data_IF_862195721396
#
_entry.id   IF_862195721396
#
_cell.length_a   1.000
_cell.length_b   1.000
_cell.length_c   1.000
_cell.angle_alpha   90.00
_cell.angle_beta   90.00
_cell.angle_gamma   90.00
#
_symmetry.space_group_name_H-M   'P 1'
#
loop_
_entity.id
_entity.type
_entity.pdbx_description
1 polymer ?
#
# COMPACT_ATOMS: atom_id res chain seq x y z
N UNK A 1 14.20 22.03 -0.33
CA UNK A 1 14.11 21.91 1.28
C UNK A 1 13.45 22.71 1.75
N UNK A 2 13.65 22.29 3.06
CA UNK A 2 11.70 22.21 4.02
C UNK A 2 11.96 24.12 4.18
N UNK A 3 10.90 24.81 4.16
CA UNK A 3 11.03 25.91 4.72
C UNK A 3 10.07 25.90 6.28
N UNK A 4 10.64 26.97 6.76
CA UNK A 4 9.63 27.43 7.69
C UNK A 4 9.44 28.91 8.56
N UNK A 5 8.35 29.02 9.21
CA UNK A 5 8.42 30.80 9.73
C UNK A 5 9.08 30.81 10.33
N UNK A 6 9.69 32.14 10.68
CA UNK A 6 10.31 32.75 11.52
C UNK A 6 9.48 33.63 12.25
N UNK A 7 9.62 34.06 13.45
CA UNK A 7 8.63 34.97 13.91
C UNK A 7 8.74 36.30 13.62
N UNK A 8 9.56 36.44 12.57
CA UNK A 8 9.33 37.91 11.90
C UNK A 8 9.17 37.30 10.61
N UNK A 9 8.21 36.63 10.34
CA UNK A 9 7.60 36.52 8.71
C UNK A 9 8.08 36.12 7.63
N UNK A 10 9.91 36.21 7.64
CA UNK A 10 10.91 35.58 6.75
C UNK A 10 10.54 34.25 6.59
N UNK A 11 10.16 33.78 5.50
CA UNK A 11 10.50 32.04 5.54
C UNK A 11 11.62 31.68 5.32
N UNK A 12 12.82 30.63 6.10
CA UNK A 12 13.78 30.43 6.40
C UNK A 12 14.04 28.93 6.08
N UNK A 13 15.00 28.49 5.51
CA UNK A 13 15.33 27.11 5.27
C UNK A 13 15.42 26.58 6.78
N UNK A 14 14.34 25.48 7.02
CA UNK A 14 14.60 24.79 8.46
C UNK A 14 16.22 23.65 8.07
N UNK A 15 16.30 23.56 7.07
CA UNK A 15 17.16 22.31 6.74
C UNK A 15 18.74 23.13 6.11
N UNK A 16 19.73 22.65 6.98
CA UNK A 16 21.02 22.80 6.47
C UNK A 16 21.27 21.83 5.11
N UNK A 17 22.94 22.31 4.38
CA UNK A 17 23.03 21.24 3.57
C UNK A 17 23.37 20.04 4.02
N UNK A 18 22.86 18.74 3.09
CA UNK A 18 23.42 17.26 4.16
C UNK A 18 24.70 16.94 3.97
N UNK A 19 24.75 16.17 4.84
CA UNK A 19 26.33 15.58 5.45
C UNK A 19 26.31 14.37 5.39
N UNK A 20 25.60 13.65 6.78
CA UNK A 20 25.74 12.09 6.21
C UNK A 20 24.57 12.29 7.08
N UNK A 21 23.95 10.37 6.59
CA UNK A 21 22.72 9.77 7.23
C UNK A 21 22.86 8.67 7.61
N UNK A 22 22.72 8.17 8.67
CA UNK A 22 22.47 6.67 9.28
C UNK A 22 21.60 6.16 9.01
N UNK A 23 20.64 5.23 8.32
CA UNK A 23 19.49 4.68 8.35
C UNK A 23 19.44 3.52 8.93
N UNK A 24 18.39 3.49 10.16
CA UNK A 24 17.94 2.52 11.00
C UNK A 24 16.78 1.57 10.16
N UNK A 25 16.91 0.37 10.35
CA UNK A 25 15.60 -0.49 9.50
C UNK A 25 16.01 -0.27 8.21
N UNK A 26 17.10 -0.10 7.44
CA UNK A 26 17.43 0.25 6.05
C UNK A 26 16.74 -0.66 4.87
N UNK A 27 16.74 -1.71 5.17
CA UNK A 27 15.90 -2.27 4.14
C UNK A 27 13.94 -1.76 4.14
N UNK A 28 13.70 -1.73 5.59
CA UNK A 28 12.51 -0.96 5.15
C UNK A 28 12.27 0.57 4.12
N UNK A 29 13.36 1.17 4.71
CA UNK A 29 12.69 2.81 4.33
C UNK A 29 13.35 2.84 2.81
N UNK A 30 15.11 2.11 2.41
CA UNK A 30 15.40 2.09 1.46
C UNK A 30 14.52 1.12 -0.26
N UNK A 31 13.94 0.45 0.57
CA UNK A 31 13.06 -0.76 0.06
C UNK A 31 11.77 -0.68 -0.07
N UNK A 32 11.23 -1.23 0.57
CA UNK A 32 9.99 -1.52 0.76
C UNK A 32 8.76 0.07 0.90
N UNK A 33 9.54 0.77 1.48
CA UNK A 33 8.75 2.21 1.73
C UNK A 33 9.05 2.99 0.11
N UNK A 34 10.42 2.86 -0.12
CA UNK A 34 11.11 2.97 -1.78
C UNK A 34 10.17 2.94 -2.71
N UNK A 35 8.87 2.13 -2.86
CA UNK A 35 7.79 2.13 -3.93
C UNK A 35 7.35 3.13 -4.05
N UNK A 36 6.92 3.96 -3.06
CA UNK A 36 6.34 5.65 -2.99
C UNK A 36 6.90 6.48 -2.78
N UNK A 37 6.52 7.44 -3.58
CA UNK A 37 7.12 8.92 -3.64
C UNK A 37 6.87 9.66 -2.11
N UNK A 38 7.19 10.35 -1.49
CA UNK A 38 7.05 11.37 -0.96
C UNK A 38 6.49 12.57 -2.22
N UNK A 39 4.98 12.81 -1.46
CA UNK A 39 4.54 13.80 -1.60
C UNK A 39 4.31 14.77 -0.69
N UNK A 40 4.13 16.43 -0.76
CA UNK A 40 3.64 17.23 0.05
C UNK A 40 2.03 17.67 -0.74
N UNK A 41 0.70 17.42 -0.53
CA UNK A 41 -0.01 17.58 -1.49
C UNK A 41 -0.44 19.42 -0.77
N UNK A 42 -0.72 19.90 -1.89
CA UNK A 42 -1.22 21.14 -1.88
C UNK A 42 -2.71 21.46 -1.01
N UNK A 43 -2.41 21.90 0.19
CA UNK A 43 -3.72 22.29 0.43
C UNK A 43 -5.07 22.87 -0.48
N UNK A 44 -6.04 22.87 -0.11
CA UNK A 44 -7.59 22.76 -1.34
C UNK A 44 -6.98 24.42 -1.55
N UNK A 45 -7.09 24.48 -2.75
CA UNK A 45 -6.45 26.33 -3.01
C UNK A 45 -7.87 26.94 -4.14
N UNK A 46 -7.77 27.97 -4.45
CA UNK A 46 -8.71 28.57 -5.69
C UNK A 46 -8.95 27.88 -6.60
N UNK A 47 -7.59 27.12 -7.59
CA UNK A 47 -7.74 25.83 -8.33
C UNK A 47 -8.48 24.87 -8.19
N UNK A 48 -7.91 24.52 -6.94
CA UNK A 48 -9.09 23.16 -7.10
C UNK A 48 -10.69 23.70 -6.53
N UNK A 49 -10.82 24.49 -5.99
CA UNK A 49 -11.91 25.48 -5.65
C UNK A 49 -12.46 25.98 -7.09
N UNK A 50 -12.04 26.25 -8.13
CA UNK A 50 -12.29 26.35 -9.71
C UNK A 50 -12.37 25.23 -10.38
N UNK A 51 -12.10 24.26 -10.00
CA UNK A 51 -12.21 22.81 -10.69
C UNK A 51 -13.30 22.55 -10.52
N UNK A 52 -13.68 22.46 -9.08
CA UNK A 52 -15.10 21.94 -8.60
C UNK A 52 -16.42 22.52 -9.05
N UNK A 53 -16.08 24.16 -8.86
CA UNK A 53 -16.77 24.89 -9.12
C UNK A 53 -17.68 24.45 -11.28
N UNK A 54 -16.24 24.76 -11.62
CA UNK A 54 -16.35 24.35 -13.44
C UNK A 54 -17.28 23.40 -13.49
N UNK A 55 -16.79 21.92 -12.95
CA UNK A 55 -17.98 20.95 -13.42
C UNK A 55 -19.48 20.96 -12.42
N UNK A 56 -19.40 21.39 -11.41
CA UNK A 56 -20.47 22.02 -11.16
C UNK A 56 -21.46 22.84 -11.84
N UNK A 57 -20.88 23.83 -12.61
CA UNK A 57 -21.41 25.36 -13.51
C UNK A 57 -21.74 24.43 -14.86
N UNK A 58 -21.12 23.28 -15.28
CA UNK A 58 -21.15 22.64 -16.36
C UNK A 58 -22.24 21.43 -16.21
N UNK A 59 -22.10 20.57 -15.01
CA UNK A 59 -23.41 20.10 -14.66
C UNK A 59 -24.98 20.43 -14.73
N UNK A 60 -24.57 21.92 -14.53
CA UNK A 60 -26.45 22.98 -14.03
C UNK A 60 -26.35 23.42 -15.44
N UNK A 61 -25.56 23.96 -16.31
CA UNK A 61 -25.50 24.26 -17.61
C UNK A 61 -25.99 23.48 -18.60
N UNK A 62 -25.63 22.41 -18.18
CA UNK A 62 -25.88 20.62 -19.57
C UNK A 62 -27.75 20.50 -19.20
N UNK A 63 -28.33 20.85 -18.45
CA UNK A 63 -29.52 20.43 -17.70
C UNK A 63 -30.55 20.97 -18.93
N UNK A 64 -30.57 22.11 -19.55
CA UNK A 64 -31.50 23.18 -19.86
C UNK A 64 -31.07 23.09 -21.49
N UNK A 65 -30.20 22.71 -22.20
CA UNK A 65 -29.57 22.59 -23.31
C UNK A 65 -30.24 20.98 -24.55
N UNK A 66 -30.61 21.49 -25.46
CA UNK A 66 -31.12 20.70 -25.95
C UNK A 66 -30.80 20.10 -27.23
N UNK A 67 -30.55 18.26 -27.55
CA UNK A 67 -30.11 17.71 -28.52
C UNK A 67 -30.49 18.49 -29.94
N UNK A 68 -29.75 18.50 -30.62
CA UNK A 68 -30.44 18.80 -32.21
C UNK A 68 -30.75 20.49 -32.68
N UNK A 69 -30.61 21.02 -31.45
CA UNK A 69 -30.18 22.38 -31.29
C UNK A 69 -29.65 23.08 -30.89
N UNK A 70 -28.81 22.71 -29.51
CA UNK A 70 -27.61 23.87 -28.73
C UNK A 70 -26.30 22.23 -29.09
N UNK A 71 -26.47 21.00 -28.96
CA UNK A 71 -25.79 20.71 -29.45
C UNK A 71 -25.72 19.21 -30.21
N UNK A 72 -24.63 18.67 -30.58
CA UNK A 72 -25.01 17.32 -31.56
C UNK A 72 -24.05 15.82 -30.50
N UNK A 73 -24.70 14.82 -30.76
CA UNK A 73 -24.28 13.49 -30.20
C UNK A 73 -24.59 12.47 -31.18
N UNK A 74 -23.05 12.06 -31.14
CA UNK A 74 -22.41 11.21 -31.84
C UNK A 74 -22.52 9.87 -30.96
N UNK A 75 -23.75 8.99 -31.51
CA UNK A 75 -23.78 7.71 -30.11
C UNK A 75 -22.61 6.96 -30.58
N UNK A 76 -22.05 6.51 -31.95
CA UNK A 76 -21.19 5.42 -31.96
C UNK A 76 -20.11 6.04 -31.47
N UNK A 77 -19.41 7.28 -31.35
CA UNK A 77 -18.38 7.86 -30.45
C UNK A 77 -18.75 8.25 -28.93
N UNK A 78 -19.46 7.88 -28.59
CA UNK A 78 -20.20 8.78 -27.42
C UNK A 78 -19.42 9.64 -26.76
N UNK A 79 -19.55 10.66 -27.83
CA UNK A 79 -19.14 12.19 -27.67
C UNK A 79 -20.81 13.39 -28.15
N UNK A 80 -20.49 13.92 -27.56
CA UNK A 80 -21.16 15.42 -27.52
C UNK A 80 -20.29 16.60 -28.06
N UNK A 81 -20.78 17.47 -28.61
CA UNK A 81 -20.59 18.73 -29.27
C UNK A 81 -21.27 20.01 -28.91
N UNK A 82 -21.26 21.10 -28.63
CA UNK A 82 -21.83 21.97 -28.90
C UNK A 82 -22.13 22.98 -30.26
N UNK A 83 -22.84 23.37 -30.53
CA UNK A 83 -23.47 23.78 -31.87
C UNK A 83 -23.85 25.26 -31.33
N UNK A 84 -23.58 26.30 -32.11
CA UNK A 84 -23.09 27.78 -32.44
C UNK A 84 -24.25 28.11 -31.10
N UNK A 85 -25.57 27.91 -31.50
CA UNK A 85 -27.09 28.41 -30.31
C UNK A 85 -26.09 27.92 -28.79
N UNK A 86 -25.45 26.52 -28.75
CA UNK A 86 -25.37 25.86 -26.83
C UNK A 86 -24.44 26.93 -26.58
N UNK A 87 -23.41 27.01 -27.21
CA UNK A 87 -22.46 28.01 -27.21
C UNK A 87 -22.74 29.43 -26.58
N UNK A 88 -23.26 29.87 -27.84
CA UNK A 88 -24.06 31.16 -27.17
C UNK A 88 -24.77 31.34 -25.76
N UNK A 89 -25.74 30.03 -25.74
CA UNK A 89 -26.74 29.75 -24.44
C UNK A 89 -25.64 29.94 -23.14
N UNK A 90 -24.45 29.12 -23.24
CA UNK A 90 -23.75 29.15 -22.09
C UNK A 90 -22.94 29.44 -21.80
N UNK A 91 -22.62 30.75 -22.65
CA UNK A 91 -21.48 32.04 -23.16
C UNK A 91 -22.62 33.23 -22.13
N UNK A 92 -23.84 32.98 -22.18
CA UNK A 92 -24.99 34.47 -21.76
C UNK A 92 -25.35 33.92 -20.47
N UNK A 93 -24.84 32.64 -19.75
CA UNK A 93 -25.20 32.42 -18.44
C UNK A 93 -23.98 32.77 -17.44
N UNK A 94 -24.80 33.12 -16.06
CA UNK A 94 -23.88 33.96 -15.49
C UNK A 94 -22.81 32.76 -14.58
N UNK A 95 -21.75 33.27 -14.31
CA UNK A 95 -20.88 32.64 -14.29
C UNK A 95 -20.16 32.98 -12.66
N UNK A 96 -20.21 31.94 -11.91
CA UNK A 96 -19.30 32.14 -10.16
C UNK A 96 -18.10 32.76 -10.97
N UNK A 97 -17.89 33.63 -9.53
CA UNK A 97 -16.48 34.39 -9.34
C UNK A 97 -15.50 33.58 -9.87
N UNK A 98 -15.62 32.19 -9.53
CA UNK A 98 -14.16 31.34 -9.14
C UNK A 98 -13.88 30.91 -11.14
N UNK A 99 -14.77 31.13 -11.90
CA UNK A 99 -14.68 30.63 -13.26
C UNK A 99 -14.28 32.19 -13.96
N UNK A 100 -13.93 33.20 -13.34
CA UNK A 100 -13.17 34.22 -14.23
C UNK A 100 -11.95 34.43 -14.89
N UNK A 101 -11.19 33.27 -14.52
CA UNK A 101 -9.95 33.28 -15.31
C UNK A 101 -9.81 31.79 -16.45
N UNK A 102 -10.88 31.11 -15.97
CA UNK A 102 -11.30 30.33 -16.71
C UNK A 102 -11.70 30.26 -18.46
N UNK A 103 -11.01 30.22 -19.01
CA UNK A 103 -11.33 30.00 -20.75
C UNK A 103 -12.36 30.27 -21.16
N UNK A 104 -13.47 30.64 -21.84
CA UNK A 104 -14.48 29.86 -22.60
C UNK A 104 -14.27 28.66 -23.18
N UNK A 105 -13.08 28.09 -23.71
CA UNK A 105 -13.02 27.09 -24.93
C UNK A 105 -13.17 25.78 -23.49
N UNK A 106 -12.52 25.99 -22.45
CA UNK A 106 -12.52 25.44 -21.08
C UNK A 106 -13.67 25.04 -20.99
N UNK A 107 -14.38 26.08 -20.75
CA UNK A 107 -15.88 25.73 -20.34
C UNK A 107 -16.60 24.94 -21.17
N UNK A 108 -16.69 25.28 -22.81
CA UNK A 108 -17.66 24.64 -23.28
C UNK A 108 -16.97 23.26 -23.36
N UNK A 109 -15.82 22.88 -23.15
CA UNK A 109 -15.30 21.27 -22.65
C UNK A 109 -16.25 20.62 -22.11
N UNK A 110 -15.93 21.36 -20.36
CA UNK A 110 -16.50 20.92 -19.42
C UNK A 110 -18.38 20.74 -19.66
N UNK A 111 -18.60 21.67 -20.47
CA UNK A 111 -20.49 21.07 -20.63
C UNK A 111 -20.30 20.19 -22.30
N UNK A 112 -20.09 20.18 -22.64
CA UNK A 112 -19.28 19.16 -23.62
C UNK A 112 -19.47 17.35 -22.56
N UNK A 113 -18.64 17.50 -21.65
CA UNK A 113 -18.48 16.20 -20.47
C UNK A 113 -19.42 16.25 -20.13
N UNK A 114 -20.44 17.30 -19.45
CA UNK A 114 -21.22 17.00 -18.72
C UNK A 114 -22.78 16.73 -19.28
N UNK A 115 -22.87 17.15 -20.94
CA UNK A 115 -23.84 16.70 -21.71
C UNK A 115 -23.64 15.18 -22.11
N UNK A 116 -22.37 14.57 -22.07
CA UNK A 116 -21.87 13.28 -22.40
C UNK A 116 -22.16 12.35 -20.93
N UNK A 117 -21.97 12.48 -20.11
CA UNK A 117 -22.05 11.97 -18.79
C UNK A 117 -23.49 11.94 -18.37
N UNK A 118 -24.23 12.87 -18.85
CA UNK A 118 -25.76 12.80 -18.55
C UNK A 118 -26.53 11.83 -20.00
N UNK A 119 -26.09 11.74 -21.02
CA UNK A 119 -26.99 11.27 -22.12
C UNK A 119 -26.33 9.78 -22.05
N UNK A 120 -24.82 9.21 -21.81
CA UNK A 120 -24.48 8.05 -22.22
C UNK A 120 -24.00 7.40 -20.53
N UNK A 121 -23.79 7.99 -19.53
CA UNK A 121 -23.91 7.26 -17.95
C UNK A 121 -25.51 7.61 -17.09
N UNK A 122 -25.78 6.28 -17.02
CA UNK A 122 -27.19 6.21 -16.40
C UNK A 122 -27.01 5.66 -14.90
N UNK A 123 -27.54 6.58 -13.92
CA UNK A 123 -27.70 5.76 -12.61
C UNK A 123 -28.55 4.54 -12.71
N UNK A 124 -27.59 3.28 -11.71
CA UNK A 124 -27.91 1.74 -12.13
C UNK A 124 -28.18 1.08 -12.73
N UNK A 125 -27.30 1.74 -13.76
CA UNK A 125 -26.82 1.28 -15.45
C UNK A 125 -25.27 0.86 -15.41
N UNK A 126 -24.63 2.06 -15.59
CA UNK A 126 -23.12 2.32 -15.90
C UNK A 126 -22.27 2.31 -13.93
N UNK A 127 -23.14 2.95 -13.17
CA UNK A 127 -22.76 3.35 -11.78
C UNK A 127 -23.73 3.22 -11.09
N UNK A 128 -23.45 3.22 -9.17
CA UNK A 128 -24.48 3.39 -8.64
C UNK A 128 -23.74 4.65 -7.29
N UNK A 129 -24.26 5.35 -6.54
CA UNK A 129 -24.06 6.28 -5.74
C UNK A 129 -24.02 5.43 -4.46
N UNK A 130 -22.80 5.63 -3.76
CA UNK A 130 -22.71 4.47 -2.33
C UNK A 130 -22.21 6.27 -1.29
N UNK A 131 -22.91 6.21 -0.32
CA UNK A 131 -21.95 6.77 0.82
C UNK A 131 -20.89 8.04 -0.07
N UNK A 132 -21.65 9.33 -0.68
CA UNK A 132 -21.41 9.82 -1.52
C UNK A 132 -20.44 9.93 -2.56
N UNK A 133 -19.89 9.00 -2.81
CA UNK A 133 -19.11 8.54 -4.52
C UNK A 133 -19.80 7.55 -5.47
N UNK A 134 -19.45 7.92 -6.59
CA UNK A 134 -19.69 7.38 -7.55
C UNK A 134 -18.85 6.09 -7.89
N UNK A 135 -19.69 4.81 -7.76
CA UNK A 135 -19.08 3.58 -7.99
C UNK A 135 -19.60 3.06 -9.06
N UNK A 136 -18.34 2.96 -10.30
CA UNK A 136 -18.63 1.92 -11.42
C UNK A 136 -19.01 0.54 -11.75
N UNK A 137 -20.14 0.35 -12.32
CA UNK A 137 -20.32 -0.80 -12.75
C UNK A 137 -19.86 -1.65 -13.92
N UNK A 138 -19.31 -2.77 -13.76
CA UNK A 138 -18.72 -3.45 -15.14
C UNK A 138 -19.53 -4.18 -15.53
N UNK A 139 -19.97 -3.45 -16.91
CA UNK A 139 -21.24 -4.33 -17.79
C UNK A 139 -21.25 -5.09 -18.07
N UNK A 140 -20.17 -6.24 -17.63
CA UNK A 140 -19.80 -7.73 -17.89
C UNK A 140 -20.90 -8.68 -16.87
N UNK A 141 -20.40 -8.09 -15.81
CA UNK A 141 -20.83 -8.59 -14.96
C UNK A 141 -21.87 -8.67 -14.09
N UNK A 142 -21.75 -7.00 -14.05
CA UNK A 142 -22.85 -6.67 -12.76
C UNK A 142 -22.49 -5.94 -11.60
N UNK A 143 -20.80 -6.36 -11.37
CA UNK A 143 -19.83 -6.03 -9.72
C UNK A 143 -19.83 -4.65 -9.89
N UNK A 144 -19.27 -4.14 -8.87
CA UNK A 144 -19.21 -2.95 -8.19
C UNK A 144 -17.84 -3.05 -8.16
N UNK A 145 -17.25 -2.27 -9.16
CA UNK A 145 -15.44 -1.76 -9.67
C UNK A 145 -14.92 -0.83 -8.75
N UNK A 146 -14.67 -1.03 -7.59
CA UNK A 146 -14.66 0.00 -6.32
C UNK A 146 -12.80 0.93 -6.21
N UNK A 147 -13.22 1.71 -6.30
CA UNK A 147 -11.73 2.55 -6.53
C UNK A 147 -11.28 2.83 -8.01
N UNK A 148 -11.86 2.67 -9.13
CA UNK A 148 -12.33 3.15 -10.57
C UNK A 148 -12.40 3.99 -11.00
N UNK A 149 -12.07 4.84 -11.77
CA UNK A 149 -12.45 6.01 -12.20
C UNK A 149 -12.47 6.30 -13.29
N UNK A 150 -13.70 6.59 -14.12
CA UNK A 150 -13.16 7.06 -15.64
C UNK A 150 -12.39 8.13 -16.09
N UNK A 151 -11.98 8.27 -17.51
CA UNK A 151 -10.69 9.21 -17.64
C UNK A 151 -11.18 10.30 -18.18
N UNK A 152 -10.33 11.49 -18.24
CA UNK A 152 -10.75 12.80 -18.68
C UNK A 152 -11.42 13.51 -18.69
N UNK A 153 -11.94 13.61 -17.02
CA UNK A 153 -12.93 14.39 -16.35
C UNK A 153 -13.97 13.88 -16.26
N UNK A 154 -14.06 12.77 -16.97
CA UNK A 154 -15.64 12.38 -16.92
C UNK A 154 -16.30 11.92 -15.05
N UNK A 155 -15.42 11.04 -14.90
CA UNK A 155 -15.84 10.69 -13.07
C UNK A 155 -16.35 11.88 -12.41
N UNK A 156 -15.17 12.69 -12.51
CA UNK A 156 -15.85 14.32 -11.88
C UNK A 156 -17.11 14.85 -12.38
N UNK A 157 -17.28 14.57 -13.48
CA UNK A 157 -18.51 15.12 -14.42
C UNK A 157 -19.88 14.40 -13.91
N UNK A 158 -19.90 13.06 -14.00
CA UNK A 158 -20.79 12.55 -13.01
C UNK A 158 -21.36 12.72 -11.34
N UNK A 159 -20.03 12.83 -10.91
CA UNK A 159 -20.01 13.49 -9.20
C UNK A 159 -21.06 14.76 -9.40
N UNK A 160 -20.54 15.42 -10.13
CA UNK A 160 -21.39 17.02 -10.25
C UNK A 160 -23.02 16.71 -10.82
N UNK A 161 -22.92 15.90 -11.54
CA UNK A 161 -24.19 15.55 -12.50
C UNK A 161 -25.05 14.93 -10.67
N UNK A 162 -24.84 14.33 -10.07
CA UNK A 162 -25.31 13.44 -9.09
C UNK A 162 -25.45 14.25 -7.74
N UNK A 163 -24.77 15.30 -8.34
CA UNK A 163 -24.15 16.49 -6.86
C UNK A 163 -23.89 15.90 -5.57
N UNK A 164 -22.89 14.79 -6.04
CA UNK A 164 -21.97 14.15 -4.49
C UNK A 164 -20.67 15.12 -4.43
N UNK A 165 -19.99 14.74 -4.09
CA UNK A 165 -18.59 15.46 -3.54
C UNK A 165 -17.60 15.02 -4.65
N UNK A 166 -17.32 16.31 -5.64
CA UNK A 166 -16.23 15.88 -6.45
C UNK A 166 -15.02 15.58 -6.40
N UNK A 167 -14.23 14.19 -7.00
CA UNK A 167 -13.63 14.21 -6.35
C UNK A 167 -12.42 14.51 -7.96
N UNK A 168 -11.97 15.73 -7.08
CA UNK A 168 -10.68 16.98 -7.92
C UNK A 168 -9.29 16.07 -7.35
N UNK A 169 -8.63 15.73 -8.59
CA UNK A 169 -6.85 15.24 -7.93
C UNK A 169 -6.52 16.56 -7.17
N UNK A 170 -5.92 16.87 -5.62
CA UNK A 170 -5.24 17.67 -4.95
C UNK A 170 -4.04 17.36 -5.63
N UNK A 171 -3.86 18.78 -6.46
CA UNK A 171 -2.36 18.96 -7.25
C UNK A 171 -1.51 19.02 -5.62
N UNK A 172 0.31 18.33 -6.51
CA UNK A 172 0.83 18.33 -5.38
C UNK A 172 1.81 19.44 -5.41
N UNK A 173 2.24 20.21 -4.33
CA UNK A 173 3.13 21.26 -4.03
C UNK A 173 4.45 20.61 -4.17
N UNK A 174 4.44 19.42 -3.55
CA UNK A 174 5.77 18.99 -3.93
C UNK A 174 6.23 17.63 -3.80
N UNK A 175 6.92 16.79 -4.46
CA UNK A 175 7.12 15.25 -4.60
C UNK A 175 8.68 14.83 -5.02
N UNK A 176 9.04 13.83 -4.32
CA UNK A 176 10.28 13.18 -3.99
C UNK A 176 10.47 11.87 -3.72
N UNK A 177 11.06 10.81 -4.50
CA UNK A 177 11.25 9.49 -4.06
C UNK A 177 12.01 9.37 -3.01
N UNK A 178 12.14 8.27 -2.33
CA UNK A 178 13.00 8.40 -1.21
C UNK A 178 14.59 7.94 -1.82
N UNK A 179 14.60 7.17 -2.85
CA UNK A 179 15.69 7.19 -3.97
C UNK A 179 16.22 8.59 -3.61
N UNK A 180 15.72 9.13 -4.85
CA UNK A 180 16.85 10.89 -4.73
C UNK A 180 16.73 11.72 -3.38
N UNK A 181 15.70 11.43 -2.73
CA UNK A 181 16.01 11.70 -1.57
C UNK A 181 17.07 11.54 -0.87
N UNK A 182 17.43 10.49 -0.58
CA UNK A 182 18.57 9.78 0.09
C UNK A 182 19.93 9.74 -0.56
N UNK A 183 19.95 10.12 -1.94
CA UNK A 183 21.34 10.59 -3.28
C UNK A 183 22.01 11.56 -2.90
N UNK A 184 21.04 12.69 -1.60
CA UNK A 184 21.14 14.11 -1.61
C UNK A 184 22.34 13.94 -0.64
N UNK A 185 22.72 12.46 0.29
CA UNK A 185 23.62 12.47 1.53
C UNK A 185 24.61 12.64 0.76
N UNK A 186 25.87 13.20 0.82
CA UNK A 186 27.68 12.94 -0.02
C UNK A 186 27.45 11.38 1.27
N UNK A 187 26.99 11.28 2.18
CA UNK A 187 27.65 10.15 3.05
C UNK A 187 26.23 9.10 3.42
N UNK A 188 26.06 8.03 3.20
CA UNK A 188 24.86 7.35 3.44
C UNK A 188 25.23 6.05 4.13
N UNK A 189 24.91 5.18 5.59
CA UNK A 189 25.28 4.49 6.33
C UNK A 189 23.96 3.75 5.94
N UNK A 190 23.44 2.53 6.65
CA UNK A 190 22.36 1.90 7.33
C UNK A 190 22.86 0.57 7.93
N UNK A 191 22.08 -0.26 8.48
CA UNK A 191 21.87 -0.76 9.53
C UNK A 191 20.43 -1.68 9.57
N UNK A 192 20.30 -3.20 9.53
CA UNK A 192 19.23 -4.16 9.31
C UNK A 192 19.65 -5.09 9.44
N UNK A 193 18.59 -6.53 10.11
CA UNK A 193 19.18 -7.78 9.80
C UNK A 193 19.03 -8.32 8.51
N UNK A 194 18.30 -7.94 7.82
CA UNK A 194 18.18 -8.72 6.87
C UNK A 194 18.23 -8.06 4.89
N UNK A 195 19.16 -7.21 5.10
CA UNK A 195 19.66 -6.40 3.68
C UNK A 195 20.31 -7.17 2.56
N UNK A 196 21.01 -8.35 3.34
CA UNK A 196 21.92 -8.80 2.23
C UNK A 196 21.77 -9.73 1.03
N UNK A 197 20.26 -9.71 1.28
CA UNK A 197 19.51 -10.03 -0.53
C UNK A 197 19.51 -9.51 -1.39
N UNK A 198 19.55 -8.39 -1.08
CA UNK A 198 19.29 -7.06 -2.08
C UNK A 198 20.45 -5.98 -2.35
N UNK A 199 21.73 -6.90 -1.66
CA UNK A 199 22.85 -5.63 -1.56
C UNK A 199 23.02 -5.30 -3.04
N UNK A 200 23.02 -6.29 -4.32
CA UNK A 200 23.07 -5.50 -5.67
C UNK A 200 22.08 -4.45 -6.44
N UNK A 201 20.68 -4.21 -5.30
CA UNK A 201 19.89 -3.04 -5.18
C UNK A 201 20.47 -1.83 -4.96
N UNK A 202 20.89 -2.00 -3.16
CA UNK A 202 21.36 -1.04 -2.49
C UNK A 202 22.65 -0.47 -3.58
N UNK A 203 23.82 -1.17 -4.05
CA UNK A 203 24.88 -0.16 -4.86
C UNK A 203 24.74 0.41 -5.85
N UNK A 204 23.74 -0.49 -6.47
CA UNK A 204 22.75 0.19 -7.50
C UNK A 204 22.58 1.59 -7.30
N UNK A 205 21.45 1.74 -6.60
CA UNK A 205 20.50 2.84 -6.68
C UNK A 205 20.80 3.55 -5.03
N UNK A 206 21.74 3.74 -4.32
CA UNK A 206 22.39 4.17 -3.37
C UNK A 206 23.89 4.57 -3.87
N UNK A 207 24.89 3.45 -4.45
CA UNK A 207 25.96 3.51 -3.74
C UNK A 207 26.84 3.21 -2.86
N UNK A 208 25.75 2.58 -2.10
CA UNK A 208 26.22 1.19 -1.00
C UNK A 208 26.16 0.32 -0.93
N UNK A 209 27.45 -0.30 -0.17
CA UNK A 209 28.24 -1.68 -0.11
C UNK A 209 27.19 -2.20 0.58
N UNK A 210 26.61 -3.52 0.92
CA UNK A 210 26.24 -4.39 1.91
C UNK A 210 27.30 -5.55 2.80
N UNK A 211 27.81 -5.30 4.01
CA UNK A 211 28.63 -5.96 4.88
C UNK A 211 27.90 -6.63 5.92
N UNK A 212 28.49 -7.84 5.78
CA UNK A 212 27.45 -9.21 7.06
C UNK A 212 27.81 -9.06 8.14
N UNK A 213 27.68 -8.28 9.02
CA UNK A 213 28.38 -8.45 10.91
C UNK A 213 28.13 -9.77 11.13
N UNK A 214 28.98 -10.77 11.68
CA UNK A 214 28.77 -11.62 12.47
C UNK A 214 27.86 -11.48 13.55
N UNK A 215 26.89 -12.44 14.19
CA UNK A 215 26.41 -12.20 15.16
C UNK A 215 27.18 -12.77 16.82
N UNK A 216 27.31 -11.75 17.71
CA UNK A 216 27.80 -11.80 18.65
C UNK A 216 27.93 -13.58 19.16
N UNK A 217 26.77 -14.12 19.36
CA UNK A 217 26.41 -15.35 19.64
C UNK A 217 26.10 -16.17 19.02
N UNK A 218 26.43 -17.58 18.45
CA UNK A 218 26.43 -18.24 17.56
C UNK A 218 24.74 -18.79 17.62
N UNK A 219 23.51 -18.59 16.05
CA UNK A 219 22.04 -18.95 16.53
C UNK A 219 21.76 -20.42 16.13
N UNK A 220 21.70 -20.40 17.36
CA UNK A 220 21.07 -21.91 17.62
C UNK A 220 19.04 -22.58 17.03
N UNK A 221 18.04 -21.17 17.16
CA UNK A 221 17.11 -21.29 16.41
C UNK A 221 16.86 -22.09 15.58
N UNK A 222 15.63 -23.51 15.86
CA UNK A 222 15.34 -24.31 15.26
C UNK A 222 14.02 -23.99 14.06
N UNK A 223 14.51 -24.62 12.84
CA UNK A 223 12.90 -24.38 11.83
C UNK A 223 12.71 -25.76 12.20
N UNK A 224 10.87 -25.66 12.57
CA UNK A 224 9.93 -26.67 12.64
C UNK A 224 9.82 -27.20 10.89
N UNK A 225 9.24 -28.43 10.74
CA UNK A 225 8.47 -28.42 9.40
C UNK A 225 7.38 -27.78 9.19
N UNK A 226 6.96 -27.31 8.02
CA UNK A 226 5.97 -26.52 7.97
C UNK A 226 4.73 -26.96 7.79
N UNK A 227 3.52 -26.79 7.58
CA UNK A 227 2.45 -26.99 7.19
C UNK A 227 1.42 -26.22 6.80
N UNK A 228 1.00 -27.26 5.21
CA UNK A 228 0.38 -26.80 4.16
C UNK A 228 -0.85 -27.58 4.28
N UNK A 229 -2.04 -26.34 4.41
CA UNK A 229 -3.31 -27.17 4.69
C UNK A 229 -3.93 -27.10 3.44
N UNK A 230 -5.32 -27.21 3.20
CA UNK A 230 -5.95 -27.07 2.04
C UNK A 230 -6.71 -26.01 2.07
N UNK A 231 -7.25 -25.29 3.32
CA UNK A 231 -7.74 -23.71 2.93
C UNK A 231 -7.36 -23.11 4.34
N UNK A 232 -7.71 -22.19 4.53
CA UNK A 232 -7.08 -20.84 5.61
C UNK A 232 -8.12 -21.82 7.03
N UNK A 233 -9.72 -21.99 7.05
CA UNK A 233 -9.68 -22.73 8.56
C UNK A 233 -9.30 -23.85 9.04
N UNK A 234 -8.79 -24.63 8.19
CA UNK A 234 -7.74 -25.81 8.54
C UNK A 234 -6.59 -25.11 9.09
N UNK A 235 -6.10 -24.81 8.15
CA UNK A 235 -4.84 -23.67 8.90
C UNK A 235 -5.15 -23.13 10.40
N UNK A 236 -5.78 -22.58 10.40
CA UNK A 236 -6.43 -21.80 11.55
C UNK A 236 -5.96 -22.52 13.08
N UNK A 237 -7.54 -23.46 12.56
CA UNK A 237 -6.96 -24.65 13.56
C UNK A 237 -5.79 -25.46 13.75
N UNK A 238 -5.11 -25.90 12.89
CA UNK A 238 -4.31 -26.64 12.91
C UNK A 238 -2.81 -25.60 14.18
N UNK A 239 -2.95 -23.70 13.64
CA UNK A 239 -2.68 -23.29 14.76
C UNK A 239 -2.63 -23.10 15.58
N UNK A 240 -3.91 -23.07 16.38
CA UNK A 240 -4.73 -22.93 17.46
C UNK A 240 -4.16 -24.12 18.27
N UNK A 241 -4.29 -25.55 18.13
CA UNK A 241 -3.67 -26.51 18.11
C UNK A 241 -2.39 -26.43 18.47
N UNK A 242 -1.70 -26.29 18.24
CA UNK A 242 -0.61 -25.88 18.23
C UNK A 242 0.04 -24.91 19.61
N UNK A 243 -0.81 -23.66 19.15
CA UNK A 243 -0.57 -22.67 20.68
C UNK A 243 -1.08 -23.10 21.80
N UNK A 244 -2.21 -23.93 21.58
CA UNK A 244 -3.17 -24.65 22.94
C UNK A 244 -1.41 -25.56 23.80
N UNK A 245 -1.14 -26.15 22.77
CA UNK A 245 0.14 -27.58 23.48
C UNK A 245 1.39 -26.32 23.66
N UNK A 246 1.90 -25.58 23.02
CA UNK A 246 2.34 -24.88 23.55
C UNK A 246 2.23 -23.67 25.05
N UNK A 247 1.36 -22.80 25.04
CA UNK A 247 0.38 -22.72 25.68
C UNK A 247 0.76 -23.52 27.41
N UNK A 248 -0.24 -25.00 27.61
CA UNK A 248 0.13 -25.38 28.09
C UNK A 248 1.15 -26.01 28.60
N UNK A 249 2.38 -25.65 28.00
CA UNK A 249 3.67 -26.30 29.12
C UNK A 249 4.19 -24.79 29.28
N UNK A 250 3.76 -23.51 28.89
CA UNK A 250 4.01 -22.33 29.78
C UNK A 250 5.13 -21.49 28.71
N UNK A 251 5.09 -21.86 27.50
CA UNK A 251 6.28 -21.50 26.25
C UNK A 251 5.06 -20.30 25.65
N UNK A 252 6.28 -19.14 25.53
CA UNK A 252 5.52 -18.08 24.75
C UNK A 252 5.34 -18.33 23.45
N UNK A 253 4.44 -17.80 22.77
CA UNK A 253 4.45 -17.78 21.45
C UNK A 253 3.99 -16.46 20.84
N UNK A 254 4.93 -16.45 19.74
CA UNK A 254 4.40 -15.05 19.14
C UNK A 254 4.29 -15.05 17.62
N UNK A 255 2.73 -14.66 17.05
CA UNK A 255 2.11 -15.17 15.93
C UNK A 255 2.30 -14.07 14.78
N UNK A 256 2.57 -13.84 13.57
CA UNK A 256 3.08 -13.14 12.54
C UNK A 256 1.91 -13.53 11.56
N UNK A 257 0.73 -12.45 11.59
CA UNK A 257 -0.42 -12.23 10.41
C UNK A 257 0.28 -11.36 9.29
N UNK A 258 -0.58 -11.04 7.88
CA UNK A 258 0.04 -10.34 7.11
C UNK A 258 -1.53 -9.41 7.36
N UNK A 259 -2.04 -9.07 7.45
CA UNK A 259 -3.39 -8.00 7.86
C UNK A 259 -4.47 -8.47 9.01
N UNK A 260 -4.87 -7.09 9.34
CA UNK A 260 -5.36 -6.58 10.48
C UNK A 260 -6.59 -8.20 10.48
N UNK A 261 -7.60 -7.83 9.10
CA UNK A 261 -8.66 -9.03 9.37
C UNK A 261 -8.61 -10.40 9.75
N UNK A 262 -6.73 -11.13 9.07
CA UNK A 262 -6.64 -12.34 9.58
C UNK A 262 -5.69 -11.67 10.83
N UNK A 263 -5.92 -11.21 11.95
CA UNK A 263 -5.38 -10.98 13.38
C UNK A 263 -6.35 -11.20 14.11
N UNK A 264 -7.62 -10.44 14.10
CA UNK A 264 -8.94 -10.48 14.50
C UNK A 264 -9.73 -11.35 14.27
N UNK A 265 -9.84 -12.61 12.89
CA UNK A 265 -10.17 -13.72 12.87
C UNK A 265 -9.57 -14.89 13.96
N UNK A 266 -8.11 -14.56 13.98
CA UNK A 266 -7.29 -15.79 14.49
C UNK A 266 -7.78 -15.08 16.06
N UNK A 267 -7.73 -14.55 16.50
CA UNK A 267 -7.26 -13.64 17.95
C UNK A 267 -9.42 -14.06 18.44
N UNK A 268 -10.58 -13.97 17.20
CA UNK A 268 -11.71 -14.87 17.95
C UNK A 268 -11.73 -16.79 17.74
N UNK A 269 -10.61 -17.09 17.41
CA UNK A 269 -10.27 -18.65 17.49
C UNK A 269 -9.58 -18.69 18.90
N UNK A 270 -8.89 -18.19 19.07
CA UNK A 270 -8.08 -18.13 20.14
C UNK A 270 -9.13 -18.02 21.48
N UNK A 271 -9.88 -16.77 21.82
CA UNK A 271 -10.72 -16.75 22.41
C UNK A 271 -11.65 -17.51 23.21
N UNK A 272 -12.08 -18.41 22.10
CA UNK A 272 -13.00 -19.43 21.38
C UNK A 272 -12.79 -21.13 21.94
N UNK A 273 -11.42 -20.83 22.25
CA UNK A 273 -10.03 -22.33 23.08
C UNK A 273 -10.26 -21.65 24.21
N UNK A 274 -10.32 -20.42 24.58
CA UNK A 274 -10.28 -19.76 26.13
C UNK A 274 -8.65 -19.77 25.99
N UNK A 275 -7.64 -19.26 25.22
CA UNK A 275 -6.40 -18.81 25.50
C UNK A 275 -6.04 -17.03 25.33
N UNK A 276 -5.71 -16.88 26.70
CA UNK A 276 -5.28 -15.43 26.78
C UNK A 276 -4.16 -15.01 25.83
N UNK A 277 -4.83 -14.23 25.36
CA UNK A 277 -3.26 -13.24 24.19
C UNK A 277 -3.99 -11.94 23.99
N UNK A 278 -2.68 -11.44 23.48
CA UNK A 278 -2.73 -9.81 23.06
C UNK A 278 -2.71 -9.64 21.63
N UNK A 279 -3.66 -8.43 20.80
CA UNK A 279 -3.39 -8.50 19.59
C UNK A 279 -2.80 -6.75 19.38
N UNK A 280 -1.90 -7.04 18.62
CA UNK A 280 -0.58 -5.44 17.91
C UNK A 280 -1.45 -5.27 16.03
N UNK A 281 -1.77 -3.86 16.13
CA UNK A 281 -2.29 -3.74 15.02
C UNK A 281 -1.51 -2.33 14.29
N UNK A 282 -0.78 -2.11 14.76
CA UNK A 282 0.19 -0.63 14.54
C UNK A 282 -0.38 0.39 15.03
N UNK A 283 -1.30 0.48 15.22
CA UNK A 283 -2.38 1.67 15.90
C UNK A 283 -1.32 2.61 17.10
N UNK A 284 -0.95 2.05 18.09
CA UNK A 284 -0.31 2.81 19.47
C UNK A 284 1.06 2.14 19.58
N UNK A 285 2.15 2.84 18.71
CA UNK A 285 3.23 2.53 18.80
C UNK A 285 4.05 2.18 20.19
N UNK A 286 3.35 3.10 21.38
CA UNK A 286 4.47 3.33 22.18
C UNK A 286 3.68 2.06 23.51
N UNK A 287 2.43 1.87 23.69
CA UNK A 287 1.87 1.07 24.20
C UNK A 287 2.10 -0.52 23.39
N UNK A 288 2.33 -0.62 22.30
CA UNK A 288 2.49 -1.77 21.74
C UNK A 288 4.01 -2.34 21.51
N UNK A 289 4.87 -1.41 21.81
CA UNK A 289 6.68 -1.56 22.37
C UNK A 289 6.55 -1.78 23.78
N UNK A 290 5.31 -1.55 24.98
CA UNK A 290 5.52 -2.04 26.06
C UNK A 290 4.74 -3.71 25.91
N UNK A 291 4.23 -4.05 25.09
CA UNK A 291 3.45 -5.57 25.42
C UNK A 291 4.45 -6.45 24.57
N UNK A 292 5.15 -5.61 23.18
CA UNK A 292 5.82 -6.62 22.49
C UNK A 292 7.12 -7.06 23.55
N UNK A 293 7.86 -6.24 24.22
CA UNK A 293 8.67 -5.92 25.38
C UNK A 293 8.38 -8.24 26.38
N UNK A 294 7.19 -7.41 26.90
CA UNK A 294 6.81 -8.37 27.49
C UNK A 294 6.39 -9.76 26.93
N UNK A 295 6.52 -10.13 25.15
CA UNK A 295 5.90 -11.33 24.67
C UNK A 295 6.83 -12.56 25.01
N UNK A 296 8.31 -12.19 25.52
CA UNK A 296 8.65 -13.79 25.53
C UNK A 296 8.48 -14.22 27.07
N UNK A 297 7.48 -13.68 27.71
CA UNK A 297 7.37 -14.04 29.71
C UNK A 297 6.71 -15.49 28.96
N UNK A 298 6.50 -16.12 30.38
CA UNK A 298 5.99 -17.80 30.74
C UNK A 298 4.33 -17.23 30.30
N UNK A 299 4.11 -18.30 29.13
CA UNK A 299 2.90 -18.30 29.12
C UNK A 299 2.22 -17.39 28.21
N UNK A 300 2.94 -16.35 27.63
CA UNK A 300 2.65 -15.12 26.79
C UNK A 300 2.23 -15.70 25.22
N UNK A 301 1.32 -15.14 24.63
CA UNK A 301 0.57 -15.33 23.31
C UNK A 301 0.40 -13.86 22.96
N UNK A 302 0.96 -13.56 22.06
CA UNK A 302 0.94 -12.15 20.88
C UNK A 302 0.81 -12.60 19.75
N UNK A 303 -0.33 -11.96 19.08
CA UNK A 303 -0.33 -12.03 17.88
C UNK A 303 -0.11 -10.54 17.24
N UNK A 304 0.95 -10.23 16.46
CA UNK A 304 1.58 -9.10 15.26
C UNK A 304 0.89 -9.47 14.19
N UNK A 305 0.27 -8.18 13.41
CA UNK A 305 -0.27 -7.72 12.17
C UNK A 305 1.05 -6.96 11.72
N UNK A 306 2.02 -7.96 10.50
CA UNK A 306 2.82 -7.49 10.13
C UNK A 306 4.33 -7.62 10.59
N UNK A 307 4.33 -6.47 11.49
CA UNK A 307 5.86 -6.48 12.10
C UNK A 307 5.34 -5.27 13.63
N UNK A 308 4.18 -5.51 13.64
CA UNK A 308 3.92 -4.67 15.08
C UNK A 308 4.91 -4.65 15.98
N UNK A 309 5.41 -4.09 17.15
CA UNK A 309 6.37 -4.36 17.61
C UNK A 309 7.64 -4.19 17.29
N UNK A 310 8.02 -3.57 16.10
CA UNK A 310 9.33 -3.41 15.40
C UNK A 310 10.37 -2.54 16.47
N UNK A 311 11.49 -2.72 16.05
CA UNK A 311 12.52 -2.15 16.96
C UNK A 311 12.72 -2.62 18.64
N UNK A 312 11.88 -3.24 18.59
CA UNK A 312 11.19 -3.71 20.24
C UNK A 312 12.03 -5.25 20.23
N UNK A 313 12.86 -5.33 21.43
CA UNK A 313 13.70 -6.45 21.75
C UNK A 313 12.86 -7.32 22.62
N UNK A 314 12.89 -8.46 22.24
CA UNK A 314 11.63 -9.66 22.64
C UNK A 314 12.51 -10.37 23.71
N UNK A 315 12.46 -10.02 25.23
CA UNK A 315 13.74 -10.93 26.32
C UNK A 315 12.93 -12.42 26.58
N UNK A 316 13.49 -13.12 26.51
CA UNK A 316 12.89 -14.19 27.52
C UNK A 316 13.03 -13.91 29.01
N UNK A 317 11.48 -14.55 29.43
CA UNK A 317 11.62 -14.41 30.95
C UNK A 317 12.26 -15.83 31.52
N UNK A 318 12.74 -15.83 32.75
CA UNK A 318 12.53 -16.72 33.37
C UNK A 318 12.49 -17.92 33.46
N UNK A 319 13.18 -19.45 33.20
CA UNK A 319 12.77 -20.79 33.27
C UNK A 319 12.37 -20.80 31.60
N UNK A 320 12.02 -19.69 30.97
CA UNK A 320 11.49 -19.79 29.44
C UNK A 320 12.56 -20.77 28.39
N UNK A 321 13.36 -20.29 28.56
CA UNK A 321 15.16 -21.03 27.68
C UNK A 321 14.97 -22.88 28.06
N UNK A 322 14.33 -22.60 29.31
CA UNK A 322 14.52 -24.59 29.07
C UNK A 322 13.55 -25.46 28.82
N UNK A 323 12.09 -24.12 28.34
CA UNK A 323 11.03 -25.02 27.49
C UNK A 323 10.97 -24.52 26.16
N UNK A 324 12.34 -24.39 25.66
CA UNK A 324 12.88 -24.13 24.31
C UNK A 324 12.69 -22.63 23.60
N UNK A 325 12.36 -21.78 24.63
CA UNK A 325 12.48 -20.41 24.49
C UNK A 325 11.45 -19.44 23.66
N UNK A 326 11.25 -18.91 22.67
CA UNK A 326 10.40 -18.14 22.64
C UNK A 326 9.76 -18.88 21.05
N UNK A 327 8.51 -19.33 20.77
CA UNK A 327 8.04 -19.81 19.39
C UNK A 327 7.58 -19.17 18.53
N UNK A 328 7.70 -19.07 17.44
CA UNK A 328 7.41 -18.26 16.41
C UNK A 328 6.54 -19.00 15.14
N UNK A 329 5.33 -17.99 14.66
CA UNK A 329 4.76 -19.10 13.99
C UNK A 329 4.41 -17.82 12.87
N UNK A 330 4.71 -18.52 11.46
CA UNK A 330 4.65 -17.66 10.54
C UNK A 330 3.00 -18.08 9.86
N UNK A 331 1.94 -17.27 10.05
CA UNK A 331 1.10 -17.95 9.11
C UNK A 331 0.21 -17.36 7.89
N UNK A 332 1.37 -16.88 7.24
CA UNK A 332 1.77 -16.96 5.81
C UNK A 332 2.68 -16.55 5.26
N UNK A 333 3.16 -16.49 3.66
CA UNK A 333 4.52 -16.03 3.43
C UNK A 333 4.09 -14.56 3.01
N UNK A 334 4.90 -13.41 3.28
CA UNK A 334 4.83 -12.06 2.39
C UNK A 334 5.23 -11.86 1.39
N UNK A 335 5.09 -10.78 0.83
CA UNK A 335 5.62 -10.40 -0.53
C UNK A 335 6.60 -10.89 -1.09
N UNK A 336 7.68 -10.38 0.01
CA UNK A 336 9.13 -10.86 0.17
C UNK A 336 9.68 -11.23 1.73
N UNK A 337 10.40 -12.39 1.47
CA UNK A 337 11.05 -13.53 2.38
C UNK A 337 12.27 -12.52 3.28
N UNK A 338 12.24 -11.28 2.80
CA UNK A 338 12.68 -10.52 4.01
C UNK A 338 12.22 -10.21 5.42
N UNK A 339 10.86 -10.22 5.15
CA UNK A 339 9.59 -9.70 6.16
C UNK A 339 9.47 -10.70 6.99
N UNK A 340 8.99 -11.97 5.95
CA UNK A 340 9.18 -13.54 6.61
C UNK A 340 10.63 -13.38 7.82
N UNK A 341 11.89 -13.44 7.40
CA UNK A 341 12.75 -13.27 7.83
C UNK A 341 12.84 -12.76 9.46
N UNK A 342 12.10 -11.04 9.26
CA UNK A 342 11.86 -10.33 10.16
C UNK A 342 11.10 -10.91 11.27
N UNK A 343 10.31 -11.44 11.04
CA UNK A 343 9.51 -11.80 11.90
C UNK A 343 10.32 -13.21 12.84
N UNK A 344 11.51 -14.51 11.82
CA UNK A 344 11.79 -15.33 12.17
C UNK A 344 12.95 -14.88 13.34
N UNK A 345 13.56 -13.66 12.99
CA UNK A 345 14.40 -13.11 13.72
C UNK A 345 13.77 -12.50 15.33
N UNK A 346 12.87 -12.67 15.31
CA UNK A 346 11.96 -12.20 16.89
C UNK A 346 12.63 -13.24 17.85
N UNK A 347 12.70 -14.54 17.28
CA UNK A 347 13.16 -15.52 18.25
C UNK A 347 14.88 -15.82 18.55
N UNK A 348 15.11 -16.70 19.42
CA UNK A 348 16.91 -16.93 19.44
C UNK A 348 17.75 -16.14 19.12
N UNK A 349 17.67 -14.82 19.82
CA UNK A 349 18.30 -13.65 20.09
C UNK A 349 19.63 -14.01 21.02
N UNK A 350 20.98 -13.26 20.47
CA UNK A 350 21.91 -14.02 21.69
C UNK A 350 22.00 -15.20 22.09
N UNK A 351 21.67 -16.05 20.93
CA UNK A 351 22.16 -17.82 21.12
C UNK A 351 21.12 -17.95 21.87
N UNK A 352 20.06 -17.42 22.26
CA UNK A 352 18.74 -17.79 22.98
C UNK A 352 18.14 -19.42 22.18
N UNK A 353 17.41 -20.12 22.84
CA UNK A 353 16.93 -20.87 22.74
C UNK A 353 15.73 -20.66 21.72
N UNK A 354 15.15 -20.98 20.77
CA UNK A 354 13.84 -20.63 19.91
C UNK A 354 13.55 -21.36 18.67
N UNK A 355 12.35 -21.74 18.36
CA UNK A 355 11.60 -22.32 17.28
C UNK A 355 10.65 -21.73 16.33
N UNK A 356 10.28 -21.61 15.31
CA UNK A 356 9.66 -21.18 14.33
C UNK A 356 8.62 -22.29 13.45
N UNK A 357 7.96 -22.34 12.78
CA UNK A 357 7.48 -22.97 11.21
C UNK A 357 6.34 -21.57 10.68
N UNK A 358 6.84 -22.05 9.77
CA UNK A 358 5.65 -21.64 8.97
C UNK A 358 4.12 -22.49 8.33
N UNK A 359 3.19 -21.67 8.34
CA UNK A 359 1.87 -22.13 8.01
C UNK A 359 1.63 -21.74 6.49
N UNK A 360 0.93 -22.13 5.86
CA UNK A 360 0.01 -21.66 4.33
C UNK A 360 -1.06 -22.85 4.08
N UNK A 361 -1.74 -22.04 3.42
CA UNK A 361 -3.00 -22.44 2.51
C UNK A 361 -3.14 -22.54 1.58
N UNK A 362 -4.05 -23.60 0.57
CA UNK A 362 -4.38 -23.60 -1.00
C UNK A 362 -4.46 -22.13 -1.35
N UNK A 363 -5.72 -21.55 -0.62
CA UNK A 363 -6.25 -20.15 -0.90
C UNK A 363 -5.60 -19.36 -0.36
N UNK A 364 -4.41 -19.16 0.26
CA UNK A 364 -3.56 -18.01 0.92
C UNK A 364 -3.31 -16.55 -0.99
N UNK A 365 -3.15 -15.63 -0.55
CA UNK A 365 -3.07 -14.46 -1.50
C UNK A 365 -1.49 -14.76 -2.08
N UNK A 366 -0.70 -15.21 -1.47
CA UNK A 366 0.37 -15.08 -2.23
C UNK A 366 0.75 -15.93 -3.68
N UNK A 367 -0.21 -17.38 -3.42
CA UNK A 367 -0.32 -17.94 -4.59
C UNK A 367 -0.94 -16.91 -6.29
N UNK A 368 -2.19 -16.25 -5.48
CA UNK A 368 -2.93 -15.72 -6.39
C UNK A 368 -1.85 -13.83 -7.04
N UNK A 369 -1.24 -13.66 -6.40
CA UNK A 369 0.00 -12.58 -6.10
C UNK A 369 0.83 -12.64 -7.29
N UNK A 370 1.33 -13.47 -7.16
CA UNK A 370 3.03 -14.51 -8.26
C UNK A 370 2.31 -14.82 -8.96
N UNK A 371 1.18 -15.54 -9.45
CA UNK A 371 0.78 -16.64 -10.55
C UNK A 371 -0.63 -15.80 -11.47
N UNK A 372 -1.02 -14.74 -10.71
CA UNK A 372 -2.46 -14.71 -11.67
C UNK A 372 -3.78 -15.46 -11.23
N UNK A 373 -5.07 -15.18 -11.18
CA UNK A 373 -6.23 -15.71 -10.43
C UNK A 373 -6.40 -17.18 -10.95
N UNK A 374 -6.16 -17.30 -12.68
CA UNK A 374 -6.27 -18.51 -13.29
C UNK A 374 -5.67 -19.55 -12.95
N UNK A 375 -4.14 -18.90 -12.91
CA UNK A 375 -3.13 -20.16 -12.91
C UNK A 375 -2.79 -20.43 -11.49
N UNK A 376 -2.70 -19.50 -10.42
CA UNK A 376 -2.92 -20.10 -8.87
C UNK A 376 -4.22 -20.94 -8.65
N UNK A 377 -5.32 -20.84 -9.23
CA UNK A 377 -6.38 -22.12 -9.51
C UNK A 377 -5.88 -23.05 -9.84
N UNK A 378 -5.62 -23.26 -10.92
CA UNK A 378 -4.80 -24.58 -11.58
C UNK A 378 -3.60 -25.31 -10.47
N UNK A 379 -2.32 -23.99 -10.05
CA UNK A 379 -1.77 -24.52 -9.03
C UNK A 379 -2.58 -25.25 -7.73
N UNK A 380 -2.69 -24.75 -6.94
CA UNK A 380 -3.71 -24.95 -5.97
C UNK A 380 -4.29 -26.58 -5.97
N UNK A 381 -5.47 -26.45 -6.86
CA UNK A 381 -6.07 -27.82 -7.52
C UNK A 381 -4.83 -28.71 -7.54
N UNK A 382 -3.64 -28.54 -7.88
CA UNK A 382 -2.41 -30.07 -8.29
C UNK A 382 -1.91 -30.04 -7.27
N UNK A 383 -1.91 -29.19 -5.94
CA UNK A 383 -1.39 -29.21 -4.34
C UNK A 383 -2.38 -29.83 -3.63
N UNK A 384 -3.12 -29.32 -3.84
CA UNK A 384 -4.48 -30.29 -2.88
C UNK A 384 -4.82 -31.93 -3.36
N UNK A 385 -4.26 -32.68 -4.58
CA UNK A 385 -4.16 -33.69 -4.65
C UNK A 385 -2.64 -34.09 -3.70
N UNK A 386 -1.96 -33.57 -3.46
CA UNK A 386 -0.55 -33.34 -2.93
C UNK A 386 -0.37 -33.44 -1.30
N UNK A 387 -1.31 -32.86 -0.96
CA UNK A 387 -1.35 -32.21 0.51
C UNK A 387 -0.60 -33.72 1.41
N UNK A 388 -0.83 -34.41 1.58
CA UNK A 388 -0.44 -35.35 1.80
C UNK A 388 0.88 -36.08 1.94
N UNK A 389 1.36 -35.27 1.01
CA UNK A 389 3.19 -35.44 0.34
C UNK A 389 3.86 -34.39 0.60
N UNK A 390 5.19 -34.69 0.95
CA UNK A 390 6.25 -34.17 1.26
C UNK A 390 6.03 -32.60 1.73
N UNK A 391 5.71 -31.92 2.90
CA UNK A 391 5.50 -30.38 2.85
C UNK A 391 6.43 -29.23 2.79
N UNK A 392 7.61 -30.07 2.24
CA UNK A 392 9.09 -28.73 2.23
C UNK A 392 9.03 -28.80 0.30
N UNK A 393 8.35 -29.62 -0.07
CA UNK A 393 8.05 -29.63 -1.83
C UNK A 393 6.81 -28.78 -2.15
N UNK A 394 5.59 -28.84 -1.17
CA UNK A 394 4.90 -27.97 -1.30
C UNK A 394 4.86 -26.50 -1.21
N UNK A 395 5.51 -26.39 0.31
CA UNK A 395 6.44 -24.95 0.43
C UNK A 395 6.81 -24.31 -0.82
N UNK A 396 7.87 -24.92 -1.27
CA UNK A 396 8.51 -24.60 -2.83
C UNK A 396 7.49 -23.92 -3.81
N UNK A 397 6.63 -24.06 -3.81
CA UNK A 397 5.40 -23.91 -4.59
C UNK A 397 5.20 -22.32 -3.79
N UNK A 398 4.79 -21.91 -2.98
CA UNK A 398 4.73 -21.00 -2.15
C UNK A 398 5.74 -19.93 -2.34
N UNK A 399 7.33 -20.44 -2.25
CA UNK A 399 8.19 -19.44 -2.19
C UNK A 399 8.76 -19.16 -3.16
N UNK A 400 8.31 -20.37 -4.83
CA UNK A 400 8.58 -19.56 -5.98
C UNK A 400 7.82 -18.34 -6.64
N UNK A 401 6.47 -18.64 -5.86
CA UNK A 401 5.44 -17.64 -6.00
C UNK A 401 5.87 -16.41 -5.44
N UNK A 402 6.38 -16.32 -4.03
CA UNK A 402 6.86 -14.88 -3.68
C UNK A 402 8.20 -14.45 -4.01
N UNK A 403 9.51 -15.32 -4.89
CA UNK A 403 10.13 -14.86 -5.43
C UNK A 403 9.96 -13.58 -6.87
N UNK A 404 8.74 -14.57 -7.21
CA UNK A 404 7.87 -13.45 -8.45
C UNK A 404 7.21 -12.16 -8.10
N UNK A 405 6.92 -12.28 -6.87
CA UNK A 405 6.18 -11.14 -5.96
C UNK A 405 7.17 -10.18 -6.19
N UNK A 406 8.40 -10.40 -5.46
CA UNK A 406 9.73 -9.67 -5.44
C UNK A 406 10.43 -9.23 -6.77
N UNK A 407 10.74 -10.11 -7.58
CA UNK A 407 11.13 -9.75 -9.03
C UNK A 407 10.43 -8.70 -9.51
N UNK A 408 8.84 -9.21 -9.17
CA UNK A 408 7.64 -7.80 -10.33
C UNK A 408 8.32 -5.84 -9.29
N UNK A 409 8.21 -6.16 -7.98
CA UNK A 409 8.72 -5.16 -7.03
C UNK A 409 10.04 -4.64 -7.70
N UNK A 410 10.42 -5.23 -7.32
CA UNK A 410 12.03 -4.74 -8.35
C UNK A 410 11.73 -4.16 -9.63
N UNK A 411 10.89 -4.54 -10.18
CA UNK A 411 11.13 -3.95 -11.54
C UNK A 411 9.70 -2.73 -11.57
N UNK A 412 9.41 -2.65 -10.74
CA UNK A 412 8.28 -1.25 -10.44
C UNK A 412 9.20 -0.18 -9.94
N UNK A 413 10.25 -0.55 -8.94
CA UNK A 413 10.71 0.16 -8.65
C UNK A 413 12.13 0.81 -9.37
N UNK A 414 12.88 -0.05 -10.20
CA UNK A 414 13.57 0.27 -11.26
C UNK A 414 12.69 1.32 -12.51
N UNK A 415 11.23 1.03 -12.89
CA UNK A 415 10.56 2.11 -13.91
C UNK A 415 9.92 3.44 -12.85
N UNK A 416 9.87 3.21 -11.80
CA UNK A 416 10.29 4.18 -10.64
C UNK A 416 10.87 5.31 -11.07
N UNK A 417 11.93 4.64 -10.66
CA UNK A 417 13.46 5.81 -10.83
C UNK A 417 13.70 6.12 -12.26
N UNK A 418 13.45 5.51 -13.54
CA UNK A 418 13.74 5.69 -14.54
C UNK A 418 12.68 6.99 -14.51
N UNK A 419 11.40 6.81 -14.43
CA UNK A 419 10.25 7.46 -14.74
C UNK A 419 10.89 9.20 -14.01
N UNK A 420 11.05 8.45 -13.25
CA UNK A 420 11.24 10.03 -12.17
C UNK A 420 12.81 10.90 -12.83
N UNK A 421 13.79 10.24 -13.23
CA UNK A 421 15.22 10.59 -13.90
C UNK A 421 14.52 11.09 -15.30
N UNK A 422 13.89 10.52 -16.04
CA UNK A 422 13.38 11.75 -16.66
C UNK A 422 12.74 12.64 -16.98
N UNK A 423 11.69 12.56 -15.74
CA UNK A 423 11.37 13.90 -15.83
C UNK A 423 11.88 15.28 -15.04
N UNK A 424 12.64 14.57 -14.17
CA UNK A 424 13.78 15.61 -13.37
C UNK A 424 14.46 16.48 -14.72
N UNK A 425 14.85 15.28 -15.70
CA UNK A 425 16.17 16.06 -16.62
C UNK A 425 15.24 16.87 -17.51
N UNK A 426 13.49 16.64 -17.79
CA UNK A 426 12.83 17.61 -18.32
C UNK A 426 12.48 18.82 -17.77
N UNK A 427 12.23 18.99 -16.61
CA UNK A 427 12.21 19.94 -15.39
C UNK A 427 13.41 21.08 -15.91
N UNK A 428 14.76 20.47 -15.80
CA UNK A 428 16.07 20.97 -15.69
C UNK A 428 15.98 21.96 -17.10
N UNK A 429 16.06 20.84 -18.26
CA UNK A 429 15.83 21.58 -19.75
C UNK A 429 15.00 22.27 -19.76
N UNK A 430 13.70 22.81 -19.28
CA UNK A 430 12.52 24.01 -19.21
C UNK A 430 13.31 25.33 -17.63
N UNK A 431 13.96 24.91 -17.28
CA UNK A 431 15.00 25.65 -16.34
C UNK A 431 13.96 25.65 -14.82
N UNK A 432 13.46 24.93 -14.50
CA UNK A 432 12.11 24.45 -13.63
C UNK A 432 12.98 23.54 -12.26
N UNK A 433 12.54 23.82 -11.50
CA UNK A 433 13.08 22.75 -10.09
C UNK A 433 12.11 21.52 -10.37
N UNK A 434 13.36 20.67 -10.22
CA UNK A 434 12.36 19.18 -10.74
C UNK A 434 11.56 18.64 -9.85
N UNK A 435 11.58 19.29 -7.95
CA UNK A 435 11.22 18.92 -6.64
C UNK A 435 9.84 19.49 -6.08
N UNK A 436 10.20 20.91 -6.73
CA UNK A 436 9.15 22.04 -6.55
C UNK A 436 8.23 22.10 -7.47
N UNK A 437 8.77 22.52 -8.50
CA UNK A 437 8.07 22.82 -10.31
C UNK A 437 7.45 21.42 -10.49
N UNK A 438 7.80 20.56 -10.10
CA UNK A 438 6.53 19.05 -10.40
C UNK A 438 5.56 18.64 -10.36
N UNK A 439 4.82 20.29 -9.97
CA UNK A 439 3.54 20.39 -9.25
C UNK A 439 2.47 21.04 -11.08
N UNK A 440 3.11 21.25 -11.78
CA UNK A 440 2.05 21.22 -13.56
C UNK A 440 1.95 19.97 -14.31
#
# INVERSE_FOLDING_TARGET
MLMGKSPGGAAKLLQRPYWFALCDEADNVLIDDARTPLIIASPPGEAEAAEQSLFRFAADSAVDLEAGEDFEVDALKQTCELLGRGRSRVRALNRPELLESVSLLAIYEAVERALRARRFFMLDRQYVVREDKVVIIDESTGRAAEGRNWRDGLHQAVEAQERVTISVPSGHAARITLQNLFARWPHLAGMTGTIATSARELARTYDVAVSVVPTNRPAIRQRLAPVVSANQAEKFACIVTEVQALHAVGRPVLIGTRSIDKSEELSRLLEAACLPHTVLNARHIEKEAEIVAQAGQFGQITVSTNMAGRGTDIKLGEGVANLGGLHVICTELHDSARIDRQLVGRCGRQGDPGTWRQYVSLDDDILVSGYGAPRARRIALRLARRLNGAPERLLAVFRNSQKRIEARHQRQRRLLEYVERQRAESHIQMSQDPYLDAAS
#
